data_IF_939790486026
#
_entry.id   IF_939790486026
#
_cell.length_a   1.000
_cell.length_b   1.000
_cell.length_c   1.000
_cell.angle_alpha   90.00
_cell.angle_beta   90.00
_cell.angle_gamma   90.00
#
_symmetry.space_group_name_H-M   'P 1'
#
loop_
_entity.id
_entity.type
_entity.pdbx_description
1 polymer ?
#
# COMPACT_ATOMS: atom_id res chain seq x y z
N UNK A 1 -20.20 -12.85 -26.60
CA UNK A 1 -19.33 -13.12 -25.36
C UNK A 1 -19.89 -13.49 -23.77
N UNK A 2 -20.99 -12.73 -23.36
CA UNK A 2 -21.96 -13.41 -21.90
C UNK A 2 -22.26 -14.46 -22.02
N UNK A 3 -23.01 -14.95 -23.46
CA UNK A 3 -23.43 -16.74 -23.53
C UNK A 3 -22.36 -17.43 -23.21
N UNK A 4 -21.58 -17.18 -23.99
CA UNK A 4 -19.87 -18.21 -23.96
C UNK A 4 -19.13 -18.04 -22.16
N UNK A 5 -19.33 -17.04 -21.97
CA UNK A 5 -18.85 -17.20 -20.19
C UNK A 5 -19.73 -18.29 -19.55
N UNK A 6 -20.98 -18.00 -19.88
CA UNK A 6 -21.92 -18.81 -19.29
C UNK A 6 -21.54 -20.25 -19.35
N UNK A 7 -21.83 -20.15 -20.31
CA UNK A 7 -21.36 -22.16 -21.23
C UNK A 7 -20.60 -22.53 -20.14
N UNK A 8 -19.25 -22.09 -19.93
CA UNK A 8 -17.65 -21.96 -19.62
C UNK A 8 -18.35 -22.55 -18.41
N UNK A 9 -18.59 -21.96 -17.31
CA UNK A 9 -18.79 -21.49 -16.15
C UNK A 9 -19.73 -22.82 -15.78
N UNK A 10 -20.62 -22.55 -16.33
CA UNK A 10 -21.61 -24.00 -16.15
C UNK A 10 -21.22 -25.40 -16.36
N UNK A 11 -20.16 -25.35 -17.41
CA UNK A 11 -19.42 -26.56 -17.51
C UNK A 11 -18.37 -27.00 -16.24
N UNK A 12 -17.82 -25.67 -15.66
CA UNK A 12 -17.24 -25.49 -13.99
C UNK A 12 -17.54 -25.81 -13.33
N UNK A 13 -18.83 -26.01 -12.86
CA UNK A 13 -19.91 -26.03 -12.27
C UNK A 13 -20.30 -27.99 -12.03
N UNK A 14 -20.88 -27.77 -13.16
CA UNK A 14 -21.54 -29.28 -13.67
C UNK A 14 -20.18 -30.46 -13.21
N UNK A 15 -18.66 -30.16 -13.51
CA UNK A 15 -17.87 -30.77 -13.60
C UNK A 15 -17.24 -31.00 -12.35
N UNK A 16 -17.54 -29.85 -11.53
CA UNK A 16 -16.93 -29.37 -10.40
C UNK A 16 -15.26 -29.62 -10.29
N UNK A 17 -15.07 -28.62 -11.45
CA UNK A 17 -13.62 -28.28 -12.19
C UNK A 17 -13.11 -27.47 -11.17
N UNK A 18 -11.82 -27.32 -10.51
CA UNK A 18 -11.28 -26.45 -9.83
C UNK A 18 -10.90 -25.10 -10.43
N UNK A 19 -11.67 -23.83 -10.17
CA UNK A 19 -10.74 -23.04 -10.45
C UNK A 19 -9.66 -22.21 -9.48
N UNK A 20 -8.86 -22.52 -10.44
CA UNK A 20 -7.39 -21.49 -9.89
C UNK A 20 -7.72 -19.72 -9.57
N UNK A 21 -8.14 -19.29 -10.70
CA UNK A 21 -8.17 -17.81 -11.08
C UNK A 21 -9.33 -17.61 -11.61
N UNK A 22 -10.09 -16.28 -11.44
CA UNK A 22 -11.52 -15.75 -12.18
C UNK A 22 -10.89 -14.39 -12.05
N UNK A 23 -10.70 -13.80 -13.59
CA UNK A 23 -10.77 -12.60 -13.89
C UNK A 23 -12.05 -12.13 -14.60
N UNK A 24 -12.94 -11.20 -13.72
CA UNK A 24 -14.17 -10.57 -14.24
C UNK A 24 -13.94 -9.20 -14.48
N UNK A 25 -13.62 -8.91 -15.90
CA UNK A 25 -13.26 -7.53 -16.48
C UNK A 25 -14.04 -6.90 -17.10
N UNK A 26 -15.48 -5.77 -16.64
CA UNK A 26 -16.54 -5.37 -17.59
C UNK A 26 -16.01 -3.70 -17.82
N UNK A 27 -16.53 -3.69 -19.11
CA UNK A 27 -16.68 -2.62 -19.91
C UNK A 27 -17.61 -1.72 -19.90
N UNK A 28 -18.39 -1.83 -19.77
CA UNK A 28 -19.75 -2.07 -21.07
C UNK A 28 -20.88 -1.17 -19.81
N UNK A 29 -21.46 -0.16 -20.22
CA UNK A 29 -22.91 0.26 -19.34
C UNK A 29 -24.26 -0.77 -19.23
N UNK A 30 -23.84 -1.77 -18.67
CA UNK A 30 -25.29 -2.19 -18.85
C UNK A 30 -25.86 -2.81 -17.37
N UNK A 31 -26.60 -2.47 -17.03
CA UNK A 31 -26.99 -3.11 -15.32
C UNK A 31 -27.53 -4.46 -15.14
N UNK A 32 -27.99 -5.06 -16.61
CA UNK A 32 -28.51 -6.48 -16.77
C UNK A 32 -27.28 -6.99 -16.92
N UNK A 33 -25.89 -7.46 -16.39
CA UNK A 33 -25.33 -8.27 -16.06
C UNK A 33 -24.90 -8.54 -14.66
N UNK A 34 -25.44 -8.06 -13.67
CA UNK A 34 -25.07 -7.71 -12.31
C UNK A 34 -25.33 -9.54 -12.07
N UNK A 35 -27.14 -10.01 -12.46
CA UNK A 35 -27.09 -11.30 -12.09
C UNK A 35 -26.18 -12.44 -12.60
N UNK A 36 -25.55 -12.33 -13.51
CA UNK A 36 -24.55 -12.72 -14.43
C UNK A 36 -22.99 -12.71 -13.88
N UNK A 37 -23.01 -11.57 -12.95
CA UNK A 37 -21.82 -11.86 -12.21
C UNK A 37 -21.90 -13.00 -10.69
N UNK A 38 -23.04 -12.01 -10.00
CA UNK A 38 -23.42 -12.80 -9.52
C UNK A 38 -23.19 -14.52 -9.21
N UNK A 39 -23.86 -15.30 -10.37
CA UNK A 39 -23.68 -16.77 -10.95
C UNK A 39 -21.98 -17.17 -11.16
N UNK A 40 -21.80 -16.27 -11.81
CA UNK A 40 -20.13 -16.38 -11.76
C UNK A 40 -18.94 -16.26 -10.68
N UNK A 41 -19.73 -15.22 -9.88
CA UNK A 41 -19.08 -15.61 -8.60
C UNK A 41 -19.17 -16.66 -7.59
N UNK A 42 -20.57 -16.94 -7.74
CA UNK A 42 -21.50 -18.44 -7.12
C UNK A 42 -20.11 -19.67 -7.31
N UNK A 43 -20.53 -19.91 -8.86
CA UNK A 43 -19.53 -20.96 -9.35
C UNK A 43 -17.85 -20.95 -8.81
N UNK A 44 -17.49 -19.64 -9.20
CA UNK A 44 -15.94 -19.56 -8.70
C UNK A 44 -15.51 -20.19 -7.29
N UNK A 45 -16.61 -19.52 -6.24
CA UNK A 45 -16.48 -19.50 -5.06
C UNK A 45 -16.47 -21.38 -4.69
N UNK A 46 -17.88 -21.30 -5.38
CA UNK A 46 -18.11 -23.09 -5.02
C UNK A 46 -17.02 -24.02 -5.32
N UNK A 47 -16.32 -23.44 -6.35
CA UNK A 47 -15.48 -24.46 -7.28
C UNK A 47 -13.85 -24.30 -7.08
N UNK A 48 -13.89 -23.41 -5.57
CA UNK A 48 -12.63 -23.69 -4.73
C UNK A 48 -11.45 -22.32 -5.40
N UNK A 49 -11.69 -21.23 -5.86
CA UNK A 49 -11.40 -20.06 -6.72
C UNK A 49 -10.10 -20.08 -5.60
N UNK A 50 -8.52 -19.50 -5.84
CA UNK A 50 -7.85 -18.85 -5.41
C UNK A 50 -7.36 -17.53 -5.55
N UNK A 51 -7.65 -17.56 -6.80
CA UNK A 51 -7.37 -15.76 -7.45
C UNK A 51 -8.15 -14.80 -7.93
N UNK A 52 -9.39 -13.85 -7.30
CA UNK A 52 -10.45 -13.53 -7.94
C UNK A 52 -10.42 -12.21 -8.32
N UNK A 53 -10.55 -11.55 -9.00
CA UNK A 53 -10.01 -10.36 -9.72
C UNK A 53 -11.49 -9.69 -10.57
N UNK A 54 -12.06 -8.80 -9.71
CA UNK A 54 -13.26 -8.32 -10.38
C UNK A 54 -12.93 -6.89 -10.16
N UNK A 55 -13.23 -7.08 -11.95
CA UNK A 55 -13.30 -5.14 -12.55
C UNK A 55 -14.42 -4.60 -12.95
N UNK A 56 -15.17 -3.55 -12.28
CA UNK A 56 -16.20 -2.62 -13.33
C UNK A 56 -15.40 -1.31 -13.40
N UNK A 57 -16.36 -0.31 -14.11
CA UNK A 57 -15.67 1.11 -14.18
C UNK A 57 -16.55 1.48 -13.21
N UNK A 58 -15.37 2.22 -12.40
CA UNK A 58 -15.52 2.90 -11.15
C UNK A 58 -17.46 4.02 -11.28
N UNK A 59 -18.06 4.15 -12.45
CA UNK A 59 -18.94 4.95 -11.78
C UNK A 59 -20.28 4.05 -11.67
N UNK A 60 -19.95 2.70 -12.21
CA UNK A 60 -20.98 1.42 -11.59
C UNK A 60 -21.01 1.32 -10.09
N UNK A 61 -21.29 2.60 -9.53
CA UNK A 61 -21.31 2.47 -7.95
C UNK A 61 -21.81 1.37 -7.47
N UNK A 62 -23.06 1.23 -8.16
CA UNK A 62 -24.27 0.79 -7.42
C UNK A 62 -24.06 -0.82 -7.27
N UNK A 63 -23.13 -1.97 -8.13
CA UNK A 63 -22.77 -3.40 -7.72
C UNK A 63 -22.55 -3.77 -6.37
N UNK A 64 -23.95 -4.45 -5.93
CA UNK A 64 -23.74 -4.70 -4.33
C UNK A 64 -22.87 -5.81 -4.64
N UNK A 65 -21.69 -6.27 -4.43
CA UNK A 65 -20.49 -7.41 -4.53
C UNK A 65 -20.87 -8.08 -3.68
N UNK A 66 -21.13 -9.67 -3.72
CA UNK A 66 -21.42 -10.52 -2.15
C UNK A 66 -20.35 -10.64 -1.29
N UNK A 67 -19.78 -9.80 -0.79
CA UNK A 67 -18.44 -9.42 -0.03
C UNK A 67 -18.47 -10.57 0.90
N UNK A 68 -19.07 -10.96 1.71
CA UNK A 68 -19.32 -12.07 3.17
C UNK A 68 -19.14 -13.00 2.56
N UNK A 69 -19.67 -13.21 0.95
CA UNK A 69 -19.88 -14.78 0.38
C UNK A 69 -18.24 -15.32 -0.17
N UNK A 70 -17.73 -13.97 -0.41
CA UNK A 70 -16.10 -14.28 -1.08
C UNK A 70 -15.10 -14.45 0.17
N UNK A 71 -15.29 -13.74 1.29
CA UNK A 71 -14.51 -13.45 2.47
C UNK A 71 -14.89 -14.82 3.11
N UNK A 72 -16.17 -15.56 2.98
CA UNK A 72 -16.22 -17.03 3.54
C UNK A 72 -15.72 -18.14 2.93
N UNK A 73 -14.92 -17.74 1.83
CA UNK A 73 -14.36 -18.89 0.67
C UNK A 73 -12.57 -18.98 1.13
N UNK A 74 -12.71 -20.28 1.97
CA UNK A 74 -11.56 -20.92 2.64
C UNK A 74 -10.18 -21.04 1.59
N UNK A 75 -10.96 -21.15 0.42
CA UNK A 75 -9.32 -21.30 -0.15
C UNK A 75 -9.04 -20.13 -1.16
N UNK A 76 -9.59 -18.79 -1.01
CA UNK A 76 -9.40 -17.51 -2.11
C UNK A 76 -7.93 -17.15 -0.88
N UNK A 77 -6.87 -16.96 -1.97
CA UNK A 77 -5.66 -16.07 -1.89
C UNK A 77 -5.25 -14.31 -1.50
N UNK A 78 -6.21 -14.39 -3.74
CA UNK A 78 -5.90 -12.93 -3.90
C UNK A 78 -7.39 -12.83 -4.20
N UNK A 79 -7.94 -11.37 -3.71
CA UNK A 79 -8.77 -10.38 -3.96
C UNK A 79 -8.51 -9.26 -4.37
N UNK A 80 -8.61 -9.08 -5.86
CA UNK A 80 -8.20 -7.73 -6.51
C UNK A 80 -9.64 -7.10 -7.06
N UNK A 81 -9.93 -5.92 -6.36
CA UNK A 81 -11.54 -5.02 -6.48
C UNK A 81 -10.77 -3.69 -7.22
N UNK A 82 -11.27 -3.24 -8.43
CA UNK A 82 -11.45 -2.57 -8.99
C UNK A 82 -13.03 -1.56 -8.96
N UNK A 83 -13.56 -0.37 -9.17
CA UNK A 83 -14.42 0.40 -9.17
C UNK A 83 -15.63 -0.04 -7.98
N UNK A 84 -15.49 -0.95 -7.42
CA UNK A 84 -16.38 -1.85 -6.71
C UNK A 84 -16.96 -0.51 -5.18
N UNK A 85 -18.57 -0.29 -4.28
CA UNK A 85 -19.09 0.28 -3.43
C UNK A 85 -19.00 -1.07 -2.58
N UNK A 86 -18.35 -0.79 -1.37
CA UNK A 86 -18.30 -1.19 -0.48
C UNK A 86 -19.07 -0.18 0.89
N UNK A 87 -19.33 0.64 0.31
CA UNK A 87 -20.35 1.61 1.42
C UNK A 87 -20.97 0.70 1.92
N UNK A 88 -22.38 0.39 0.91
CA UNK A 88 -23.69 -0.52 0.76
C UNK A 88 -23.28 -1.77 1.47
N UNK A 89 -21.98 -2.61 1.69
CA UNK A 89 -22.25 -4.04 2.63
C UNK A 89 -22.31 -3.29 3.92
N UNK A 90 -23.12 -4.20 4.11
CA UNK A 90 -23.38 -4.61 5.82
C UNK A 90 -22.61 -5.84 6.54
N UNK A 91 -21.55 -5.38 6.83
CA UNK A 91 -20.38 -6.12 6.96
C UNK A 91 -20.65 -6.68 9.06
N UNK A 92 -21.93 -5.86 9.80
CA UNK A 92 -21.98 -5.76 10.70
C UNK A 92 -23.03 -7.13 11.33
N UNK A 93 -23.50 -7.69 10.16
CA UNK A 93 -24.39 -9.09 10.81
C UNK A 93 -23.82 -10.28 10.92
N UNK A 94 -22.24 -10.70 9.89
CA UNK A 94 -21.36 -12.08 10.46
C UNK A 94 -19.84 -11.99 10.47
N UNK A 95 -19.55 -12.30 11.48
CA UNK A 95 -18.16 -12.42 11.99
C UNK A 95 -17.64 -13.24 10.90
N UNK A 96 -17.12 -12.68 9.67
CA UNK A 96 -16.55 -14.00 8.59
C UNK A 96 -15.07 -13.83 8.64
N UNK A 97 -14.57 -14.92 8.74
CA UNK A 97 -12.70 -14.51 8.93
C UNK A 97 -12.15 -15.29 7.70
N UNK A 98 -11.65 -15.09 7.13
CA UNK A 98 -10.85 -15.06 6.01
C UNK A 98 -9.56 -15.83 6.23
N UNK A 99 -9.26 -16.64 6.58
CA UNK A 99 -8.03 -17.05 7.02
C UNK A 99 -6.82 -16.95 5.81
N UNK A 100 -7.52 -17.54 4.77
CA UNK A 100 -7.00 -17.89 3.50
C UNK A 100 -6.10 -16.70 2.90
N UNK A 101 -6.73 -15.42 2.87
CA UNK A 101 -6.67 -14.38 2.29
C UNK A 101 -4.79 -14.03 2.24
N UNK A 102 -4.18 -13.69 1.26
CA UNK A 102 -2.75 -13.19 1.43
C UNK A 102 -2.78 -11.70 1.11
N UNK A 103 -3.16 -11.48 -0.31
CA UNK A 103 -3.36 -10.44 -1.13
C UNK A 103 -4.64 -9.63 -1.09
N UNK A 104 -4.55 -8.45 -0.71
CA UNK A 104 -6.20 -7.45 -1.02
C UNK A 104 -5.71 -6.52 -1.45
N UNK A 105 -6.09 -6.11 -2.60
CA UNK A 105 -5.80 -4.86 -3.57
C UNK A 105 -7.29 -4.69 -3.76
N UNK A 106 -7.60 -2.81 -3.18
CA UNK A 106 -8.52 -2.16 -3.67
C UNK A 106 -8.12 -1.24 -4.98
N UNK A 107 -8.45 -0.63 -5.83
CA UNK A 107 -8.50 0.36 -6.94
C UNK A 107 -9.55 1.08 -7.00
N UNK A 108 -9.98 2.52 -6.78
CA UNK A 108 -10.93 3.05 -7.06
C UNK A 108 -12.44 2.70 -6.24
N UNK A 109 -11.66 1.89 -5.44
CA UNK A 109 -13.13 1.34 -4.34
C UNK A 109 -13.88 2.58 -3.42
N UNK A 110 -14.86 2.23 -3.33
CA UNK A 110 -15.99 3.32 -2.33
C UNK A 110 -15.79 2.37 -0.80
N UNK A 111 -15.36 2.86 0.37
CA UNK A 111 -15.12 2.62 1.31
C UNK A 111 -14.41 3.41 2.33
N UNK A 112 -15.77 3.40 3.39
CA UNK A 112 -15.53 4.46 4.91
C UNK A 112 -14.29 3.59 5.63
N UNK A 113 -13.99 4.58 7.00
CA UNK A 113 -12.58 4.02 7.80
C UNK A 113 -13.17 2.43 8.69
N UNK A 114 -14.54 2.41 9.21
CA UNK A 114 -15.07 1.55 9.60
C UNK A 114 -15.38 0.17 8.61
N UNK A 115 -15.66 0.17 7.19
CA UNK A 115 -15.61 -0.35 6.63
C UNK A 115 -14.14 -1.14 6.07
N UNK A 116 -13.10 -0.78 6.40
CA UNK A 116 -11.74 -1.15 6.31
C UNK A 116 -11.42 -2.17 7.39
N UNK A 117 -11.71 -1.18 8.45
CA UNK A 117 -11.20 -2.05 9.29
C UNK A 117 -11.76 -3.01 9.84
N UNK A 118 -13.13 -3.58 9.49
CA UNK A 118 -13.88 -4.68 9.36
C UNK A 118 -13.19 -5.71 8.53
N UNK A 119 -12.99 -5.11 7.29
CA UNK A 119 -12.36 -6.20 6.36
C UNK A 119 -10.87 -6.57 6.58
N UNK A 120 -9.83 -5.66 7.17
CA UNK A 120 -8.77 -6.36 7.92
C UNK A 120 -8.67 -6.94 8.63
N UNK A 121 -9.94 -6.92 9.62
CA UNK A 121 -9.65 -8.09 10.91
C UNK A 121 -10.35 -9.34 10.35
N UNK A 122 -11.17 -9.24 9.40
CA UNK A 122 -11.85 -10.01 9.00
C UNK A 122 -10.51 -11.28 8.29
N UNK A 123 -10.09 -11.14 8.03
CA UNK A 123 -8.27 -11.08 7.22
C UNK A 123 -6.70 -11.24 7.77
N UNK A 124 -6.73 -11.65 8.77
CA UNK A 124 -5.81 -11.35 9.73
C UNK A 124 -4.02 -11.96 8.82
N UNK A 125 -4.26 -13.20 7.94
CA UNK A 125 -2.94 -13.80 7.27
C UNK A 125 -2.59 -12.45 5.77
N UNK A 126 -3.20 -11.32 5.61
CA UNK A 126 -2.84 -10.45 4.17
C UNK A 126 -1.23 -10.21 4.91
N UNK A 127 -0.48 -10.57 4.00
CA UNK A 127 0.83 -10.30 3.83
C UNK A 127 1.11 -9.06 2.39
N UNK A 128 -0.04 -8.85 1.73
CA UNK A 128 0.65 -7.70 0.51
C UNK A 128 -1.23 -6.96 1.11
N UNK A 129 -0.85 -5.54 0.75
CA UNK A 129 -2.22 -4.67 0.94
C UNK A 129 -1.85 -3.70 0.14
N UNK A 130 -2.62 -3.62 -1.04
CA UNK A 130 -2.54 -2.05 -1.85
C UNK A 130 -4.25 -1.40 -1.55
N UNK A 131 -3.99 -0.53 -1.46
CA UNK A 131 -5.18 0.61 -1.57
C UNK A 131 -4.55 1.71 -2.73
N UNK A 132 -5.43 1.97 -3.19
CA UNK A 132 -5.27 2.62 -4.63
C UNK A 132 -6.46 3.77 -4.95
N UNK A 133 -6.80 4.90 -4.76
CA UNK A 133 -7.60 5.76 -5.21
C UNK A 133 -8.80 5.59 -4.72
N UNK A 134 -8.94 4.64 -3.30
CA UNK A 134 -9.99 4.50 -2.06
C UNK A 134 -11.02 5.57 -1.87
N UNK A 135 -12.00 6.25 -2.23
CA UNK A 135 -12.85 7.41 -2.23
C UNK A 135 -13.64 6.90 -0.62
N UNK A 136 -14.21 8.17 0.23
CA UNK A 136 -14.24 8.00 1.51
C UNK A 136 -13.52 7.76 2.28
N UNK A 137 -12.40 6.84 2.52
CA UNK A 137 -10.86 6.67 3.51
C UNK A 137 -10.88 8.06 3.92
N UNK A 138 -10.93 8.57 5.12
CA UNK A 138 -10.26 9.40 5.74
C UNK A 138 -8.97 9.33 6.48
N UNK A 139 -8.92 8.30 6.94
CA UNK A 139 -7.95 7.69 8.06
C UNK A 139 -7.76 5.95 7.68
N UNK A 140 -6.14 5.98 8.01
CA UNK A 140 -6.00 4.64 7.32
C UNK A 140 -5.15 3.73 8.62
N UNK A 141 -5.50 3.21 9.26
CA UNK A 141 -5.07 2.70 10.22
C UNK A 141 -4.43 0.94 10.37
N UNK A 142 -3.46 0.41 10.23
CA UNK A 142 -3.15 -0.73 10.25
C UNK A 142 -2.72 -0.56 12.08
N UNK A 143 -3.21 -1.36 12.87
CA UNK A 143 -3.14 -1.47 14.57
C UNK A 143 -2.79 -3.01 14.75
N UNK A 144 -1.64 -3.30 14.37
CA UNK A 144 -1.09 -5.02 14.83
C UNK A 144 -2.65 -6.29 14.26
N UNK A 145 -3.26 -5.76 13.58
CA UNK A 145 -4.40 -6.45 13.15
C UNK A 145 -4.02 -7.49 12.00
N UNK A 146 -2.94 -7.12 11.67
CA UNK A 146 -2.49 -8.02 10.21
C UNK A 146 -1.39 -8.73 10.68
N UNK A 147 -0.79 -9.46 11.46
CA UNK A 147 0.35 -9.79 11.72
C UNK A 147 1.42 -10.64 10.75
N UNK A 148 0.99 -10.85 9.52
CA UNK A 148 1.57 -11.30 8.47
C UNK A 148 2.16 -10.22 7.39
N UNK A 149 1.77 -9.17 7.61
CA UNK A 149 2.09 -7.81 6.55
C UNK A 149 3.08 -7.83 6.33
N UNK A 150 3.35 -7.67 4.69
CA UNK A 150 5.00 -7.83 4.15
C UNK A 150 4.89 -6.51 3.75
N UNK A 151 4.11 -6.11 2.85
CA UNK A 151 3.59 -5.41 1.64
C UNK A 151 2.44 -4.10 2.14
N UNK A 152 2.78 -3.04 1.75
CA UNK A 152 1.69 -2.03 1.82
C UNK A 152 1.82 -0.91 1.35
N UNK A 153 1.25 -0.90 0.24
CA UNK A 153 0.96 0.22 -0.56
C UNK A 153 -0.44 0.83 -0.81
N UNK A 154 0.44 2.48 -0.79
CA UNK A 154 -1.00 3.25 -0.11
C UNK A 154 -0.72 4.68 -1.06
N UNK A 155 -1.87 5.15 -2.12
CA UNK A 155 -2.10 5.99 -2.98
C UNK A 155 -3.42 6.65 -2.80
N UNK A 156 -3.12 7.83 -2.55
CA UNK A 156 -4.46 8.37 -1.84
C UNK A 156 -4.31 10.50 -2.09
N UNK A 157 -5.08 10.79 -2.39
CA UNK A 157 -5.09 12.37 -2.46
C UNK A 157 -6.61 12.39 -0.65
N UNK A 158 -6.52 13.48 0.05
CA UNK A 158 -6.87 14.07 0.91
C UNK A 158 -7.00 13.18 1.90
N UNK A 159 -6.20 12.14 2.30
CA UNK A 159 -5.98 10.88 3.87
C UNK A 159 -5.88 11.80 4.96
N UNK A 160 -6.72 11.92 5.75
CA UNK A 160 -6.25 13.02 7.21
C UNK A 160 -5.39 12.44 7.92
N UNK A 161 -5.36 11.04 7.96
CA UNK A 161 -4.46 10.61 8.61
C UNK A 161 -3.50 9.00 8.04
N UNK A 162 -2.82 8.60 8.40
CA UNK A 162 -2.04 7.39 7.88
C UNK A 162 -1.13 7.17 8.81
N UNK A 163 -1.59 6.01 9.96
CA UNK A 163 -1.11 5.30 11.23
C UNK A 163 -0.93 3.50 10.62
N UNK A 164 0.21 3.82 10.89
CA UNK A 164 0.96 2.31 10.46
C UNK A 164 1.85 1.45 11.84
N UNK A 165 0.88 0.34 12.46
CA UNK A 165 1.82 0.02 13.63
C UNK A 165 1.84 -1.58 13.07
N UNK A 166 3.20 -2.22 12.55
CA UNK A 166 3.31 -3.11 11.83
C UNK A 166 4.44 -3.96 11.73
N UNK A 167 5.29 -4.65 12.89
CA UNK A 167 6.52 -4.67 13.09
C UNK A 167 6.72 -5.88 12.15
N UNK A 168 6.29 -6.52 11.12
CA UNK A 168 6.67 -7.52 10.04
C UNK A 168 6.72 -6.96 9.21
N UNK A 169 6.19 -5.35 8.96
CA UNK A 169 6.04 -5.03 7.55
C UNK A 169 7.58 -5.07 7.09
N UNK A 170 7.88 -5.22 5.56
CA UNK A 170 9.16 -5.08 4.97
C UNK A 170 9.17 -3.91 3.93
N UNK A 171 8.40 -3.79 3.61
CA UNK A 171 7.98 -2.72 1.92
C UNK A 171 6.98 -1.99 2.45
N UNK A 172 7.17 -0.95 2.25
CA UNK A 172 5.98 0.50 2.66
C UNK A 172 5.84 1.22 0.94
N UNK A 173 4.95 1.45 0.20
CA UNK A 173 4.97 2.42 -0.77
C UNK A 173 3.88 3.56 -0.35
N UNK A 174 4.34 4.81 -0.53
CA UNK A 174 2.89 6.37 0.20
C UNK A 174 2.82 7.10 -1.07
N UNK A 175 1.97 7.30 -1.80
CA UNK A 175 1.54 8.35 -3.05
C UNK A 175 0.55 9.30 -2.43
N UNK A 176 1.13 10.77 -2.40
CA UNK A 176 -0.03 11.57 -2.18
C UNK A 176 -0.16 12.37 -3.51
N UNK A 177 -1.03 13.00 -3.59
CA UNK A 177 -0.90 13.81 -4.74
C UNK A 177 -1.66 15.24 -4.33
N UNK A 178 -2.06 15.51 -2.94
CA UNK A 178 -2.25 16.74 -2.12
C UNK A 178 -1.01 17.66 -1.63
N UNK A 179 -1.08 18.63 -1.35
CA UNK A 179 0.04 19.76 -0.82
C UNK A 179 0.00 19.63 0.69
N UNK A 180 -1.61 19.12 1.19
CA UNK A 180 -1.65 19.23 2.92
C UNK A 180 -1.09 17.98 3.57
N UNK A 181 -1.08 17.82 4.54
CA UNK A 181 -0.23 17.07 5.25
C UNK A 181 -1.37 16.18 6.14
N UNK A 182 -1.15 14.79 5.41
CA UNK A 182 -1.37 14.18 6.34
C UNK A 182 -0.59 13.46 7.63
N UNK A 183 -1.15 13.34 8.67
CA UNK A 183 -0.79 12.35 9.82
C UNK A 183 -0.05 11.53 9.36
N UNK A 184 1.06 11.34 9.47
CA UNK A 184 1.84 9.82 9.05
C UNK A 184 2.74 9.46 10.30
N UNK A 185 2.20 8.64 10.62
CA UNK A 185 3.12 7.82 11.69
C UNK A 185 3.30 6.07 11.82
N UNK A 186 4.44 5.60 11.22
CA UNK A 186 5.08 4.64 11.61
C UNK A 186 5.74 3.90 12.46
N UNK A 187 5.54 2.79 12.98
CA UNK A 187 5.76 1.65 13.75
C UNK A 187 6.13 0.41 13.43
N UNK A 188 7.46 0.57 12.51
CA UNK A 188 7.72 -0.54 11.49
C UNK A 188 8.90 -0.76 11.55
N UNK A 189 9.71 -1.39 13.00
CA UNK A 189 11.19 -1.64 13.03
C UNK A 189 11.96 -2.20 11.96
N UNK A 190 11.05 -3.06 11.25
CA UNK A 190 11.66 -4.11 10.33
C UNK A 190 11.61 -3.58 8.75
N UNK A 191 11.45 -2.40 8.76
CA UNK A 191 10.83 -1.93 7.15
C UNK A 191 12.54 -2.05 6.74
N UNK A 192 12.43 -2.50 5.19
CA UNK A 192 13.45 -2.74 4.17
C UNK A 192 13.27 -1.44 3.52
N UNK A 193 12.36 -1.49 3.10
CA UNK A 193 11.97 -0.20 2.00
C UNK A 193 11.30 0.64 2.06
N UNK A 194 11.43 2.00 2.16
CA UNK A 194 10.29 2.95 2.01
C UNK A 194 10.41 3.63 0.70
N UNK A 195 9.47 3.92 0.15
CA UNK A 195 8.76 4.61 -1.32
C UNK A 195 7.49 5.73 -0.85
N UNK A 196 8.21 7.09 -0.98
CA UNK A 196 7.38 8.40 -0.88
C UNK A 196 7.48 8.87 -1.76
N UNK A 197 6.16 9.50 -2.52
CA UNK A 197 5.91 10.08 -3.40
C UNK A 197 4.90 10.86 -3.37
N UNK A 198 5.21 12.55 -3.54
CA UNK A 198 4.26 13.67 -2.74
C UNK A 198 4.92 15.20 -3.36
N UNK A 199 4.34 16.19 -2.86
CA UNK A 199 4.95 17.36 -2.78
C UNK A 199 5.64 17.84 -1.53
N UNK A 200 5.30 17.31 -1.05
CA UNK A 200 5.45 17.62 0.66
C UNK A 200 5.92 16.63 1.39
N UNK A 201 7.11 15.78 1.73
CA UNK A 201 7.74 14.85 3.15
C UNK A 201 6.50 15.34 4.13
N UNK A 202 6.38 14.36 5.00
CA UNK A 202 5.85 14.23 6.07
C UNK A 202 6.63 14.94 7.65
N UNK A 203 6.05 16.06 8.31
CA UNK A 203 6.69 16.49 9.30
C UNK A 203 7.16 15.72 10.50
N UNK A 204 6.51 14.69 10.47
CA UNK A 204 6.93 13.68 11.50
C UNK A 204 8.69 13.15 11.23
N UNK A 205 9.16 13.13 9.66
CA UNK A 205 10.25 12.42 9.28
C UNK A 205 11.43 13.76 9.24
N UNK A 206 10.77 14.74 9.02
CA UNK A 206 11.83 16.27 8.90
C UNK A 206 11.99 17.07 10.32
N UNK A 207 11.36 16.75 11.49
CA UNK A 207 12.15 16.43 13.08
C UNK A 207 13.46 15.77 13.34
N UNK A 208 14.75 17.05 12.89
CA UNK A 208 15.49 16.30 13.57
C UNK A 208 16.12 15.75 14.66
N UNK A 209 14.99 16.22 15.70
CA UNK A 209 15.33 15.87 17.07
C UNK A 209 14.71 14.39 17.22
N UNK A 210 14.00 13.65 16.15
CA UNK A 210 13.51 12.95 16.33
C UNK A 210 13.73 11.54 15.24
N UNK A 211 14.32 10.23 16.27
CA UNK A 211 14.76 9.36 14.89
C UNK A 211 13.92 8.61 14.42
N UNK A 212 13.97 8.49 13.20
CA UNK A 212 12.69 7.08 12.48
C UNK A 212 12.76 6.04 13.08
N UNK A 213 11.34 5.47 13.45
CA UNK A 213 11.02 4.71 14.21
C UNK A 213 11.13 3.69 13.05
N UNK A 214 11.28 3.44 11.73
CA UNK A 214 11.03 2.46 10.99
C UNK A 214 12.58 2.16 10.25
N UNK A 215 13.32 2.94 10.75
CA UNK A 215 14.73 2.45 10.31
C UNK A 215 15.30 1.95 9.09
N UNK A 216 14.52 2.67 7.58
CA UNK A 216 14.55 1.62 6.21
C UNK A 216 15.99 1.59 5.80
N UNK A 217 16.44 0.80 5.47
CA UNK A 217 17.41 0.52 4.65
C UNK A 217 17.50 0.88 3.17
N UNK A 218 16.28 1.09 2.45
CA UNK A 218 16.59 2.10 1.17
C UNK A 218 14.83 2.61 1.55
N UNK A 219 15.38 3.73 0.94
CA UNK A 219 14.42 5.28 1.04
C UNK A 219 14.27 5.89 -0.58
N UNK A 220 13.43 5.39 -1.12
CA UNK A 220 12.71 6.36 -2.24
C UNK A 220 12.41 7.39 -2.37
N UNK A 221 12.24 8.33 -3.01
CA UNK A 221 12.08 9.97 -3.03
C UNK A 221 11.76 10.36 -4.24
N UNK A 222 10.28 10.64 -4.22
CA UNK A 222 9.86 11.18 -5.71
C UNK A 222 8.90 12.28 -5.30
N UNK A 223 9.52 13.59 -5.27
CA UNK A 223 9.67 14.92 -4.72
C UNK A 223 9.97 15.84 -5.71
N UNK A 224 9.52 17.30 -5.30
CA UNK A 224 10.32 18.62 -5.61
C UNK A 224 11.38 18.44 -5.27
N UNK A 225 12.08 19.13 -6.33
CA UNK A 225 13.97 19.45 -5.57
C UNK A 225 13.99 20.51 -3.69
N UNK A 226 13.26 21.09 -3.60
CA UNK A 226 13.14 21.39 -2.34
C UNK A 226 13.25 20.75 -1.00
N UNK A 227 11.61 19.59 -1.54
CA UNK A 227 11.58 18.87 -0.89
C UNK A 227 12.55 17.86 -0.41
N UNK A 228 13.40 17.18 -1.49
CA UNK A 228 14.71 16.21 -1.40
C UNK A 228 15.77 17.18 -0.97
N UNK A 229 16.32 18.17 -1.45
CA UNK A 229 17.36 19.41 -0.35
C UNK A 229 17.10 19.09 0.94
N UNK A 230 15.66 19.38 1.43
CA UNK A 230 15.02 19.22 3.15
C UNK A 230 15.71 18.02 3.84
N UNK A 231 14.80 17.32 3.06
CA UNK A 231 15.42 15.53 3.26
C UNK A 231 16.95 15.16 3.70
N UNK A 232 17.66 15.67 2.89
CA UNK A 232 19.02 15.68 2.35
C UNK A 232 19.86 15.87 3.46
N UNK A 233 19.41 16.81 4.08
CA UNK A 233 19.88 17.93 5.18
C UNK A 233 19.74 16.99 6.61
N UNK A 234 18.36 16.78 6.37
CA UNK A 234 17.73 16.19 7.74
C UNK A 234 19.01 15.05 7.56
N UNK A 235 19.18 13.86 6.57
CA UNK A 235 19.80 12.75 6.34
C UNK A 235 21.17 13.29 7.11
N UNK A 236 21.86 14.32 6.48
CA UNK A 236 23.32 14.33 7.03
C UNK A 236 23.34 14.99 8.46
N UNK A 237 22.37 15.89 9.01
CA UNK A 237 22.05 15.86 10.21
C UNK A 237 22.31 14.91 11.20
N UNK A 238 21.34 13.89 10.61
CA UNK A 238 21.28 12.23 11.79
C UNK A 238 22.52 11.95 11.47
N UNK A 239 23.09 11.76 10.71
CA UNK A 239 24.37 11.18 10.47
C UNK A 239 25.75 12.20 11.39
N UNK A 240 25.51 13.35 11.16
CA UNK A 240 26.99 14.12 11.72
C UNK A 240 26.44 14.26 13.56
N UNK A 241 24.98 13.98 14.00
CA UNK A 241 24.87 13.58 15.10
C UNK A 241 25.16 12.26 16.06
N UNK A 242 26.00 11.62 14.67
CA UNK A 242 26.15 10.11 15.37
C UNK A 242 27.22 9.97 15.98
N UNK A 243 28.21 11.39 16.02
CA UNK A 243 29.26 11.27 16.15
C UNK A 243 29.78 12.07 17.45
N UNK A 244 28.71 12.90 17.91
CA UNK A 244 28.85 13.50 18.79
C UNK A 244 28.43 12.91 20.33
N UNK A 245 29.30 11.84 20.69
CA UNK A 245 29.08 11.42 22.39
C UNK A 245 29.97 12.06 23.05
N UNK A 246 28.83 13.41 23.62
CA UNK A 246 29.35 13.30 25.54
C UNK A 246 28.88 12.96 26.21
N UNK A 247 29.79 11.89 27.02
CA UNK A 247 29.62 11.00 28.37
C UNK A 247 27.83 11.13 28.72
N UNK A 248 27.12 10.47 29.17
CA UNK A 248 26.19 10.53 30.24
C UNK A 248 24.75 10.60 30.00
N UNK A 249 24.13 9.97 29.39
CA UNK A 249 22.87 8.92 29.93
C UNK A 249 21.84 7.69 29.62
N UNK A 250 21.36 7.55 30.29
CA UNK A 250 20.85 6.65 30.11
C UNK A 250 19.71 6.39 28.65
N UNK A 251 19.93 6.77 27.37
CA UNK A 251 19.04 6.74 26.21
C UNK A 251 18.84 5.89 26.15
N UNK A 252 17.52 5.28 25.49
CA UNK A 252 17.31 3.90 25.06
C UNK A 252 18.45 3.39 24.14
N UNK A 253 18.26 1.95 23.46
CA UNK A 253 18.80 1.74 22.57
C UNK A 253 18.57 2.08 21.03
N UNK A 254 19.45 2.96 20.40
CA UNK A 254 19.32 4.04 19.51
C UNK A 254 20.13 3.19 18.54
N UNK A 255 19.49 3.46 17.17
CA UNK A 255 20.06 2.92 16.14
C UNK A 255 21.43 4.09 15.62
N UNK A 256 21.93 4.27 15.14
CA UNK A 256 22.60 5.37 14.41
C UNK A 256 22.90 5.24 12.94
N UNK A 257 22.72 6.32 12.08
CA UNK A 257 23.13 6.56 11.00
C UNK A 257 24.54 6.65 10.72
N UNK A 258 25.30 5.60 9.79
CA UNK A 258 26.45 5.86 9.96
C UNK A 258 27.23 6.31 8.52
N UNK A 259 26.00 5.99 7.18
CA UNK A 259 26.34 5.89 5.81
C UNK A 259 25.13 6.17 5.17
N UNK A 260 25.39 7.10 4.17
CA UNK A 260 24.31 7.60 3.63
C UNK A 260 24.89 7.43 1.97
N UNK A 261 24.24 6.79 0.88
CA UNK A 261 24.51 6.77 -0.28
C UNK A 261 23.11 6.89 -1.00
N UNK A 262 23.51 8.13 -1.96
CA UNK A 262 22.09 8.59 -2.93
C UNK A 262 22.60 8.30 -4.27
N UNK A 263 21.45 7.73 -5.15
CA UNK A 263 21.64 7.93 -6.68
C UNK A 263 20.42 8.57 -7.11
N UNK A 264 20.89 9.17 -8.05
CA UNK A 264 19.67 9.87 -8.88
C UNK A 264 19.05 8.92 -9.57
N UNK A 265 17.84 9.48 -10.26
CA UNK A 265 17.18 8.79 -11.32
C UNK A 265 17.31 9.97 -12.45
N UNK A 266 17.75 8.70 -13.75
CA UNK A 266 18.04 9.89 -15.00
C UNK A 266 16.37 9.15 -15.91
N UNK A 267 16.11 10.45 -15.78
CA UNK A 267 14.54 10.17 -16.42
C UNK A 267 14.73 10.62 -18.28
N UNK A 268 15.62 10.71 -18.63
CA UNK A 268 15.82 10.68 -20.40
C UNK A 268 16.81 9.07 -20.73
N UNK A 269 17.11 8.46 -19.88
CA UNK A 269 17.48 7.25 -20.21
C UNK A 269 16.74 6.01 -19.30
N UNK A 270 15.68 6.54 -18.68
CA UNK A 270 14.63 5.66 -17.63
C UNK A 270 15.43 4.38 -16.59
N UNK A 271 16.84 5.19 -16.02
CA UNK A 271 18.07 4.39 -15.20
C UNK A 271 18.44 5.32 -14.39
N UNK A 272 19.03 4.60 -12.92
CA UNK A 272 19.25 4.95 -12.12
C UNK A 272 21.07 5.26 -12.43
N UNK A 273 21.69 6.63 -12.16
CA UNK A 273 22.69 7.08 -12.02
C UNK A 273 23.43 5.89 -11.25
N UNK A 274 24.35 5.42 -11.62
CA UNK A 274 25.34 4.31 -10.78
C UNK A 274 26.48 4.88 -10.61
N UNK A 275 26.57 6.13 -10.55
CA UNK A 275 27.82 7.15 -9.70
C UNK A 275 27.41 8.08 -7.91
N UNK A 276 27.72 7.64 -7.46
CA UNK A 276 27.03 8.17 -5.85
C UNK A 276 26.85 9.86 -6.33
N UNK A 277 25.88 10.11 -6.36
CA UNK A 277 26.14 11.66 -5.97
C UNK A 277 26.65 12.26 -4.48
N UNK A 278 27.48 13.44 -4.78
CA UNK A 278 28.30 13.83 -3.57
C UNK A 278 27.30 14.26 -2.49
N UNK A 279 27.51 14.53 -1.33
CA UNK A 279 25.72 14.65 -0.62
C UNK A 279 26.50 16.10 -0.14
N UNK A 280 27.26 17.18 -0.94
CA UNK A 280 28.36 18.40 -0.36
C UNK A 280 28.61 19.17 -1.30
N UNK A 281 28.14 19.14 -2.89
CA UNK A 281 29.49 19.90 -3.72
C UNK A 281 28.28 20.41 -5.17
N UNK A 282 27.00 19.73 -5.25
CA UNK A 282 26.78 20.53 -6.55
C UNK A 282 25.31 21.22 -6.08
N UNK A 283 25.11 22.80 -5.78
CA UNK A 283 23.55 23.21 -6.56
C UNK A 283 23.55 22.87 -8.13
N UNK A 284 23.28 22.23 -8.49
CA UNK A 284 22.64 21.90 -9.86
C UNK A 284 21.73 23.16 -9.73
N UNK A 285 21.92 23.41 -11.20
CA UNK A 285 20.55 24.43 -12.18
C UNK A 285 19.77 23.34 -12.34
N UNK A 286 18.60 23.75 -11.59
CA UNK A 286 17.15 22.89 -11.84
C UNK A 286 16.27 23.19 -12.92
N UNK A 287 16.34 21.97 -13.63
CA UNK A 287 15.31 22.59 -15.08
C UNK A 287 14.14 21.11 -14.63
N UNK A 288 13.73 20.03 -14.09
CA UNK A 288 12.84 19.62 -13.40
C UNK A 288 11.87 19.64 -12.06
N UNK A 289 10.44 19.85 -12.12
CA UNK A 289 10.01 20.48 -10.88
C UNK A 289 9.80 19.05 -10.52
N UNK A 290 10.11 17.95 -10.54
CA UNK A 290 10.20 16.40 -9.71
C UNK A 290 11.33 15.83 -9.91
N UNK A 291 12.07 15.43 -9.47
CA UNK A 291 13.10 14.94 -9.01
C UNK A 291 12.78 13.23 -8.47
N UNK A 292 13.70 12.19 -8.70
CA UNK A 292 13.51 10.78 -7.88
C UNK A 292 14.75 10.30 -7.40
N UNK A 293 14.74 9.88 -6.06
CA UNK A 293 15.93 9.48 -5.83
C UNK A 293 15.93 8.57 -4.86
N UNK A 294 16.97 7.43 -5.02
CA UNK A 294 17.22 6.37 -4.31
C UNK A 294 18.24 6.70 -3.04
N UNK A 295 17.85 6.52 -1.72
CA UNK A 295 18.96 6.49 -0.75
C UNK A 295 19.33 5.42 0.28
N UNK A 296 20.16 4.35 0.18
CA UNK A 296 20.78 3.73 0.61
C UNK A 296 21.10 3.78 2.32
N UNK A 297 20.66 3.56 3.26
CA UNK A 297 20.96 3.68 4.81
C UNK A 297 21.40 2.59 5.18
N UNK A 298 22.67 2.96 5.84
CA UNK A 298 23.01 2.02 6.48
C UNK A 298 23.21 2.61 8.28
N UNK A 299 22.32 1.58 8.89
CA UNK A 299 22.12 1.91 10.50
C UNK A 299 23.13 0.70 11.45
N UNK A 300 23.86 1.43 12.73
CA UNK A 300 24.00 0.62 13.59
C UNK A 300 23.68 -0.24 13.90
N UNK A 301 24.04 -1.61 14.28
CA UNK A 301 23.55 -2.18 15.48
C UNK A 301 24.21 -2.11 16.65
N UNK A 302 23.48 -1.90 17.43
CA UNK A 302 23.95 -2.23 19.12
C UNK A 302 23.91 -3.68 19.30
#
# INVERSE_FOLDING_TARGET
MKKVMDNIMERYRDGKIPIEKLDLSYSVDSNEVFPLFNKWLDIALQNGVKDLVFRIPSHLTSYPLPMLTILATKSLRELVLTGCDLYCVSLSSGVVNCYSLRKLSLTQVGLGDNTLQILLNSCPFIDNLILDYCSWLKKIEILNNLPKIKSVSIRKSGTELVKIQAPTLEHLSYFTGVEEFAMFDIDAPNLVSLEYKGFKFPATFMDTNLQWSCYPTRFVLDSTSETIASVMDVLMHMMSSSHSTSHGSNKPLHRQLKEVKADKFDWENQRWHCDPVELGSERMAIRDLKDKFCFLLYWSCN
#
